data_IF_708394590155
#
_entry.id   IF_708394590155
#
_cell.length_a   1.000
_cell.length_b   1.000
_cell.length_c   1.000
_cell.angle_alpha   90.00
_cell.angle_beta   90.00
_cell.angle_gamma   90.00
#
_symmetry.space_group_name_H-M   'P 1'
#
loop_
_entity.id
_entity.type
_entity.pdbx_description
1 polymer ?
#
# COMPACT_ATOMS: atom_id res chain seq x y z
N UNK A 1 25.27 73.25 27.64
CA UNK A 1 24.03 72.64 26.57
C UNK A 1 24.51 71.10 26.49
N UNK A 2 24.37 70.40 27.22
CA UNK A 2 23.65 68.60 26.90
C UNK A 2 22.72 68.51 26.83
N UNK A 3 22.13 67.43 25.68
CA UNK A 3 21.27 66.96 26.15
C UNK A 3 21.83 65.37 25.91
N UNK A 4 20.80 65.12 26.93
CA UNK A 4 21.07 63.03 27.47
C UNK A 4 19.86 62.61 27.29
N UNK A 5 19.60 61.80 26.32
CA UNK A 5 18.44 61.18 25.91
C UNK A 5 17.70 59.78 26.99
N UNK A 6 16.74 59.54 27.52
CA UNK A 6 15.57 58.98 27.72
C UNK A 6 15.36 58.32 26.23
N UNK A 7 15.89 56.79 27.06
CA UNK A 7 15.98 55.67 26.66
C UNK A 7 14.82 54.55 27.14
N UNK A 8 13.26 54.88 26.45
CA UNK A 8 12.05 53.99 27.39
C UNK A 8 12.47 52.81 26.75
N UNK A 9 13.13 51.33 27.19
CA UNK A 9 13.48 50.36 26.77
C UNK A 9 11.54 49.54 27.00
N UNK A 10 10.64 49.63 26.08
CA UNK A 10 9.75 49.26 26.25
C UNK A 10 9.82 47.29 26.10
N UNK A 11 9.93 46.90 26.81
CA UNK A 11 10.16 44.74 27.26
C UNK A 11 8.61 44.27 26.42
N UNK A 12 8.95 43.88 25.26
CA UNK A 12 8.15 43.17 24.47
C UNK A 12 7.92 41.79 25.12
N UNK A 13 7.27 41.41 26.12
CA UNK A 13 7.52 39.94 26.54
C UNK A 13 6.59 39.64 25.31
N UNK A 14 7.22 38.75 24.32
CA UNK A 14 6.38 37.70 23.45
C UNK A 14 6.52 36.21 24.32
N UNK A 15 5.15 36.20 24.70
CA UNK A 15 4.74 35.26 24.89
C UNK A 15 4.53 34.26 24.16
N UNK A 16 5.70 33.48 23.80
CA UNK A 16 5.86 32.47 22.66
C UNK A 16 5.11 31.36 23.24
N UNK A 17 4.17 31.42 22.76
CA UNK A 17 3.21 29.98 22.70
C UNK A 17 3.80 28.40 22.41
N UNK A 18 4.52 27.80 23.32
CA UNK A 18 5.59 26.99 22.91
C UNK A 18 4.40 26.01 22.69
N UNK A 19 4.01 25.64 21.25
CA UNK A 19 2.89 24.62 20.70
C UNK A 19 3.81 23.18 21.38
N UNK A 20 3.85 22.93 22.85
CA UNK A 20 4.56 21.31 23.01
C UNK A 20 3.65 20.60 21.83
N UNK A 21 4.20 19.65 21.37
CA UNK A 21 3.36 18.74 20.48
C UNK A 21 2.54 18.11 21.26
N UNK A 22 1.68 18.19 21.57
CA UNK A 22 0.30 17.13 21.62
C UNK A 22 1.22 15.84 21.46
N UNK A 23 1.30 15.17 22.66
CA UNK A 23 1.46 13.39 22.67
C UNK A 23 0.46 13.28 21.63
N UNK A 24 0.74 12.56 20.39
CA UNK A 24 -0.35 12.03 19.82
C UNK A 24 -0.25 10.49 20.06
N UNK A 25 -1.54 10.33 20.74
CA UNK A 25 -1.51 8.75 21.24
C UNK A 25 -1.27 8.35 20.19
N UNK A 26 -0.11 7.15 20.25
CA UNK A 26 0.16 6.53 19.06
C UNK A 26 -1.41 5.45 18.75
N UNK A 27 -1.36 5.48 17.56
CA UNK A 27 -2.59 4.78 17.54
C UNK A 27 -2.71 3.67 17.18
N UNK A 28 -3.36 2.62 18.61
CA UNK A 28 -2.78 1.39 18.31
C UNK A 28 -3.17 0.75 16.86
N UNK A 29 -2.25 0.23 16.27
CA UNK A 29 -2.70 -0.71 15.02
C UNK A 29 -3.24 -1.79 15.14
N UNK A 30 -4.47 -2.47 14.83
CA UNK A 30 -5.39 -3.71 15.32
C UNK A 30 -5.28 -4.31 14.28
N UNK A 31 -4.73 -5.79 14.76
CA UNK A 31 -4.38 -6.87 13.46
C UNK A 31 -5.47 -7.26 13.17
N UNK A 32 -6.44 -7.23 12.24
CA UNK A 32 -7.85 -8.16 11.33
C UNK A 32 -7.53 -8.98 11.08
N UNK A 33 -6.61 -10.02 9.98
CA UNK A 33 -5.91 -11.05 9.42
C UNK A 33 -4.68 -10.89 9.43
N UNK A 34 -3.91 -12.28 9.87
CA UNK A 34 -2.59 -12.87 9.57
C UNK A 34 -2.30 -13.88 9.07
N UNK A 35 -1.52 -14.31 7.93
CA UNK A 35 -1.90 -15.54 7.84
C UNK A 35 0.04 -15.97 7.43
N UNK A 36 0.45 -16.86 7.69
CA UNK A 36 1.95 -17.34 7.08
C UNK A 36 1.88 -18.01 5.87
N UNK A 37 2.44 -17.89 4.92
CA UNK A 37 2.51 -18.56 3.33
C UNK A 37 3.74 -19.37 2.87
N UNK A 38 4.32 -20.31 2.24
CA UNK A 38 5.06 -21.87 2.38
C UNK A 38 5.88 -20.86 1.56
N UNK A 39 7.12 -21.11 2.27
CA UNK A 39 8.49 -20.62 1.47
C UNK A 39 8.64 -21.69 0.30
N UNK A 40 9.32 -20.90 -1.14
CA UNK A 40 9.29 -21.32 -2.58
C UNK A 40 8.31 -21.86 -2.94
N UNK A 41 7.46 -21.30 -3.20
CA UNK A 41 6.22 -21.96 -3.56
C UNK A 41 5.89 -20.71 -5.18
N UNK A 42 6.87 -19.55 -5.28
CA UNK A 42 6.98 -18.72 -6.26
C UNK A 42 6.85 -19.42 -7.68
N UNK A 43 6.34 -20.17 -7.86
CA UNK A 43 6.56 -21.75 -9.07
C UNK A 43 5.01 -21.55 -9.80
N UNK A 44 3.78 -21.02 -9.20
CA UNK A 44 2.49 -21.43 -9.53
C UNK A 44 1.99 -22.34 -9.95
N UNK A 45 1.10 -22.41 -10.60
CA UNK A 45 0.00 -23.64 -11.12
C UNK A 45 0.69 -24.67 -12.41
N UNK A 46 1.69 -24.03 -13.24
CA UNK A 46 2.15 -24.74 -13.81
C UNK A 46 3.90 -24.94 -14.01
N UNK A 47 4.05 -24.33 -12.57
CA UNK A 47 5.37 -24.73 -12.37
C UNK A 47 6.33 -23.72 -13.67
N UNK A 48 6.25 -21.83 -13.27
CA UNK A 48 6.67 -21.07 -13.97
C UNK A 48 8.18 -21.03 -13.34
N UNK A 49 8.57 -20.77 -14.34
CA UNK A 49 10.19 -20.47 -14.51
C UNK A 49 10.46 -18.96 -14.41
N UNK A 50 11.29 -18.00 -13.31
CA UNK A 50 11.83 -16.75 -13.51
C UNK A 50 12.46 -16.97 -14.97
N UNK A 51 12.25 -15.12 -15.38
CA UNK A 51 13.36 -14.82 -16.59
C UNK A 51 14.31 -14.67 -15.96
N UNK A 52 15.11 -15.05 -17.39
CA UNK A 52 17.09 -14.95 -17.06
C UNK A 52 17.52 -13.98 -17.01
N UNK A 53 16.66 -12.94 -16.69
CA UNK A 53 17.64 -11.28 -16.27
C UNK A 53 17.61 -11.45 -14.67
N UNK A 54 18.99 -10.77 -14.24
CA UNK A 54 19.88 -11.28 -13.28
C UNK A 54 18.78 -10.23 -11.70
N UNK A 55 18.02 -9.40 -12.27
CA UNK A 55 17.29 -8.66 -11.84
C UNK A 55 15.87 -9.32 -11.01
N UNK A 56 15.96 -10.34 -11.33
CA UNK A 56 14.37 -11.32 -11.26
C UNK A 56 15.45 -12.95 -10.17
N UNK A 57 15.90 -11.84 -9.06
CA UNK A 57 16.38 -13.08 -7.91
C UNK A 57 15.63 -13.82 -7.97
N UNK A 58 16.14 -15.11 -7.15
CA UNK A 58 15.52 -16.40 -6.46
C UNK A 58 15.01 -15.20 -5.33
N UNK A 59 13.35 -16.00 -4.90
CA UNK A 59 12.74 -15.27 -3.80
C UNK A 59 12.34 -13.67 -3.94
N UNK A 60 11.62 -13.13 -5.04
CA UNK A 60 11.81 -12.02 -5.59
C UNK A 60 9.99 -11.90 -5.94
N UNK A 61 9.43 -12.69 -5.73
CA UNK A 61 7.75 -13.55 -6.05
C UNK A 61 7.20 -14.18 -5.06
N UNK A 62 8.54 -14.87 -4.11
CA UNK A 62 8.29 -15.63 -2.94
C UNK A 62 7.42 -14.78 -1.62
N UNK A 63 6.07 -14.94 -1.68
CA UNK A 63 5.38 -14.35 -0.56
C UNK A 63 5.07 -15.58 0.96
N UNK A 64 5.34 -14.63 1.79
CA UNK A 64 6.00 -15.46 3.07
C UNK A 64 5.01 -15.18 3.94
N UNK A 65 4.39 -13.83 4.21
CA UNK A 65 3.61 -13.52 5.09
C UNK A 65 2.23 -12.91 4.43
N UNK A 66 1.42 -12.69 4.47
CA UNK A 66 -0.04 -11.39 4.34
C UNK A 66 -0.90 -11.13 5.90
N UNK A 67 -0.89 -9.79 5.97
CA UNK A 67 -1.68 -9.37 7.12
C UNK A 67 -2.71 -8.02 6.89
N UNK A 68 -4.06 -8.33 7.21
CA UNK A 68 -4.57 -6.81 7.06
C UNK A 68 -5.07 -6.40 8.80
N UNK A 69 -3.92 -5.10 8.16
CA UNK A 69 -4.65 -4.29 9.79
C UNK A 69 -5.09 -2.41 9.74
N UNK A 70 -5.88 -2.31 10.76
CA UNK A 70 -6.35 -1.09 11.04
C UNK A 70 -5.63 -0.17 11.73
N UNK A 71 -5.16 0.83 11.11
CA UNK A 71 -4.19 1.67 11.95
C UNK A 71 -5.26 3.04 12.54
N UNK A 72 -6.71 2.52 12.42
CA UNK A 72 -7.92 3.61 12.82
C UNK A 72 -8.19 4.39 11.49
N UNK A 73 -7.29 4.92 10.36
CA UNK A 73 -7.93 5.79 9.66
C UNK A 73 -7.68 5.27 8.54
N UNK A 74 -6.90 4.04 8.07
CA UNK A 74 -6.36 3.11 7.44
C UNK A 74 -6.71 1.71 6.94
N UNK A 75 -7.31 0.97 6.27
CA UNK A 75 -6.46 0.15 6.14
C UNK A 75 -5.20 -0.87 5.66
N UNK A 76 -4.33 -1.40 6.38
CA UNK A 76 -3.19 -1.43 5.58
C UNK A 76 -2.97 -3.01 5.43
N UNK A 77 -2.69 -2.95 4.14
CA UNK A 77 -2.18 -4.55 3.56
C UNK A 77 -0.50 -4.55 4.00
N UNK A 78 -0.08 -5.20 4.64
CA UNK A 78 1.09 -5.66 4.76
C UNK A 78 1.66 -7.41 4.40
N UNK A 79 2.71 -7.59 3.06
CA UNK A 79 3.42 -8.19 2.98
C UNK A 79 4.65 -8.29 3.48
N UNK A 80 5.05 -9.63 3.30
CA UNK A 80 6.46 -10.14 3.51
C UNK A 80 6.46 -11.19 2.19
N UNK A 81 7.96 -10.53 1.08
CA UNK A 81 8.28 -11.40 0.22
C UNK A 81 9.68 -12.21 1.20
N UNK A 82 10.07 -12.98 0.58
CA UNK A 82 11.34 -13.67 0.93
C UNK A 82 12.42 -12.87 0.30
N UNK A 83 12.05 -12.09 -0.74
CA UNK A 83 13.65 -11.13 -1.20
C UNK A 83 12.35 -9.82 -1.44
N UNK A 84 12.74 -8.73 -1.54
CA UNK A 84 12.13 -7.78 -3.04
C UNK A 84 13.10 -7.56 -3.71
N UNK A 85 14.20 -8.04 -3.99
CA UNK A 85 15.16 -7.55 -5.51
C UNK A 85 15.89 -6.27 -5.31
N UNK A 86 15.80 -5.60 -4.77
CA UNK A 86 16.06 -4.08 -4.23
C UNK A 86 15.00 -3.46 -5.18
N UNK A 87 15.99 -2.11 -6.11
CA UNK A 87 15.24 -1.33 -6.45
C UNK A 87 16.13 -1.24 -7.86
N UNK A 88 16.43 -2.02 -9.01
CA UNK A 88 17.14 -1.79 -9.70
C UNK A 88 16.69 -0.86 -10.82
N UNK A 89 15.12 -0.33 -11.16
CA UNK A 89 14.74 0.12 -11.85
C UNK A 89 14.45 2.05 -11.23
N UNK A 90 14.64 2.01 -9.77
CA UNK A 90 14.49 3.40 -9.30
C UNK A 90 13.27 3.46 -8.83
N UNK A 91 12.58 3.12 -8.94
CA UNK A 91 10.79 3.55 -8.24
C UNK A 91 10.83 4.03 -7.20
N UNK A 92 9.95 4.83 -7.35
CA UNK A 92 9.79 5.52 -6.21
C UNK A 92 9.03 5.17 -5.11
N UNK A 93 8.51 4.27 -4.84
CA UNK A 93 7.69 2.85 -4.09
C UNK A 93 9.00 2.49 -3.06
N UNK A 94 10.01 2.19 -3.64
CA UNK A 94 11.22 1.79 -2.93
C UNK A 94 11.38 0.35 -3.58
N UNK A 95 11.31 -0.54 -4.43
CA UNK A 95 10.88 -1.88 -4.72
C UNK A 95 10.50 -1.79 -6.66
N UNK A 96 11.06 -2.84 -7.41
CA UNK A 96 10.83 -2.55 -8.68
C UNK A 96 10.12 -3.82 -9.60
N UNK A 97 10.28 -4.80 -8.78
CA UNK A 97 9.75 -6.38 -9.72
C UNK A 97 8.44 -6.99 -9.29
N UNK A 98 8.12 -6.44 -8.19
CA UNK A 98 6.61 -7.20 -7.71
C UNK A 98 5.28 -6.22 -8.39
N UNK A 99 4.32 -7.04 -8.70
CA UNK A 99 3.07 -6.53 -9.03
C UNK A 99 2.20 -7.19 -8.42
N UNK A 100 1.56 -6.40 -7.26
CA UNK A 100 0.84 -6.90 -6.52
C UNK A 100 -1.06 -6.68 -6.83
N UNK A 101 -1.20 -7.78 -6.31
CA UNK A 101 -2.89 -7.45 -6.79
C UNK A 101 -3.51 -8.09 -5.52
N UNK A 102 -4.62 -7.54 -4.63
CA UNK A 102 -5.46 -8.20 -3.57
C UNK A 102 -6.70 -7.23 -3.74
N UNK A 103 -7.86 -8.64 -3.62
CA UNK A 103 -8.89 -8.58 -4.17
C UNK A 103 -9.74 -8.59 -2.87
N UNK A 104 -10.76 -7.34 -2.27
CA UNK A 104 -11.51 -7.86 -1.46
C UNK A 104 -12.79 -7.62 -1.75
N UNK A 105 -13.79 -8.68 -1.15
CA UNK A 105 -15.02 -9.21 -0.74
C UNK A 105 -15.66 -8.80 0.28
N UNK A 106 -16.95 -8.25 0.63
CA UNK A 106 -17.43 -7.36 1.54
C UNK A 106 -18.88 -8.17 2.02
N UNK A 107 -19.18 -9.44 1.07
CA UNK A 107 -20.54 -10.15 0.85
C UNK A 107 -20.94 -9.32 -0.53
N UNK A 108 -20.53 -8.34 -1.13
CA UNK A 108 -21.67 -7.53 -1.78
C UNK A 108 -20.74 -7.38 -3.42
N UNK A 109 -19.35 -8.07 -3.56
CA UNK A 109 -18.43 -8.46 -4.40
C UNK A 109 -19.20 -9.15 -5.73
N UNK A 110 -19.36 -8.94 -6.91
CA UNK A 110 -19.62 -9.84 -7.58
C UNK A 110 -18.78 -10.03 -9.21
N UNK A 111 -17.68 -8.89 -9.04
CA UNK A 111 -16.75 -9.03 -9.90
C UNK A 111 -15.84 -10.24 -9.64
N UNK A 112 -15.38 -11.30 -11.02
CA UNK A 112 -14.70 -12.26 -10.82
C UNK A 112 -13.33 -12.31 -11.55
N UNK A 113 -13.71 -11.57 -12.67
CA UNK A 113 -12.75 -11.37 -13.05
C UNK A 113 -11.18 -10.31 -12.71
N UNK A 114 -9.98 -10.30 -12.83
CA UNK A 114 -9.03 -9.64 -12.47
C UNK A 114 -9.15 -8.11 -13.03
N UNK A 115 -8.74 -7.01 -12.34
CA UNK A 115 -8.87 -5.98 -12.84
C UNK A 115 -7.92 -5.90 -13.90
N UNK A 116 -8.52 -4.69 -15.21
CA UNK A 116 -8.01 -4.95 -16.15
C UNK A 116 -6.49 -3.63 -16.59
N UNK A 117 -5.81 -4.09 -17.16
CA UNK A 117 -4.46 -3.54 -17.31
C UNK A 117 -4.50 -2.12 -17.01
N UNK A 118 -5.23 -1.68 -18.04
CA UNK A 118 -5.98 -0.10 -18.06
C UNK A 118 -7.19 -0.05 -18.63
N UNK A 119 -7.82 1.18 -18.61
CA UNK A 119 -9.53 1.68 -19.27
C UNK A 119 -9.33 0.97 -20.78
N UNK A 120 -8.20 0.53 -21.17
CA UNK A 120 -8.64 -0.05 -22.75
C UNK A 120 -7.97 -0.74 -23.36
N UNK A 121 -7.09 -1.61 -21.93
CA UNK A 121 -6.66 -2.67 -22.69
C UNK A 121 -6.84 -4.33 -21.83
N UNK A 122 -7.30 -5.15 -21.64
CA UNK A 122 -7.59 -5.84 -21.21
C UNK A 122 -6.83 -7.64 -21.19
N UNK A 123 -6.11 -7.66 -22.18
CA UNK A 123 -5.47 -8.87 -22.42
C UNK A 123 -4.60 -9.39 -21.94
N UNK A 124 -3.74 -8.30 -21.13
CA UNK A 124 -3.05 -8.96 -20.41
C UNK A 124 -2.90 -9.02 -19.01
N UNK A 125 -3.92 -8.73 -18.36
CA UNK A 125 -4.42 -9.54 -16.73
C UNK A 125 -3.82 -11.06 -16.75
N UNK A 126 -3.51 -10.98 -15.51
CA UNK A 126 -3.94 -12.10 -14.84
C UNK A 126 -4.76 -12.84 -15.88
N UNK A 127 -4.24 -14.61 -15.55
CA UNK A 127 -5.37 -15.52 -16.18
C UNK A 127 -5.61 -16.21 -15.30
N UNK A 128 -6.33 -15.20 -13.79
CA UNK A 128 -7.03 -16.27 -12.54
C UNK A 128 -8.95 -15.65 -12.66
N UNK A 129 -9.28 -16.77 -12.21
CA UNK A 129 -10.92 -16.41 -11.45
C UNK A 129 -10.74 -16.04 -9.95
N UNK A 130 -11.40 -14.74 -9.37
CA UNK A 130 -11.84 -14.69 -8.16
C UNK A 130 -13.02 -15.03 -8.16
N UNK A 131 -12.82 -16.71 -7.22
CA UNK A 131 -13.81 -17.34 -7.10
C UNK A 131 -15.25 -16.54 -5.95
N UNK A 132 -14.53 -15.83 -4.85
CA UNK A 132 -15.97 -15.61 -4.71
C UNK A 132 -16.27 -14.53 -4.81
N UNK A 133 -15.34 -13.72 -5.85
CA UNK A 133 -16.00 -12.27 -6.49
C UNK A 133 -14.89 -11.53 -5.28
N UNK A 134 -15.78 -10.15 -5.88
CA UNK A 134 -14.43 -9.16 -5.47
C UNK A 134 -15.51 -7.70 -5.75
N UNK A 135 -15.60 -6.83 -4.57
CA UNK A 135 -16.67 -5.47 -4.54
C UNK A 135 -15.26 -4.34 -4.69
N UNK A 136 -14.22 -4.29 -4.35
CA UNK A 136 -12.71 -4.02 -4.54
C UNK A 136 -11.27 -4.15 -4.78
N UNK A 137 -10.33 -3.62 -5.51
CA UNK A 137 -9.10 -4.34 -5.39
C UNK A 137 -8.07 -3.06 -5.48
N UNK A 138 -7.12 -3.92 -4.99
CA UNK A 138 -5.93 -2.80 -5.00
C UNK A 138 -4.70 -3.53 -6.07
N UNK A 139 -3.64 -2.41 -6.82
CA UNK A 139 -3.00 -2.91 -7.63
C UNK A 139 -1.91 -2.03 -7.50
N UNK A 140 -0.80 -2.38 -7.03
CA UNK A 140 0.34 -1.61 -5.85
C UNK A 140 1.61 -2.33 -6.84
N UNK A 141 3.03 -1.49 -7.36
CA UNK A 141 3.58 -1.93 -7.60
C UNK A 141 5.08 -0.65 -7.50
N UNK A 142 6.37 -0.83 -7.97
CA UNK A 142 7.02 0.36 -7.67
C UNK A 142 6.45 1.96 -7.96
N UNK A 143 5.23 2.03 -8.62
CA UNK A 143 5.18 3.04 -9.65
C UNK A 143 4.24 3.74 -9.10
N UNK A 144 3.87 5.09 -8.51
CA UNK A 144 2.83 5.70 -8.38
C UNK A 144 1.98 5.55 -9.54
N UNK A 145 0.41 5.99 -9.61
CA UNK A 145 -0.50 5.80 -10.60
C UNK A 145 -0.33 7.67 -11.53
N UNK A 146 0.28 8.43 -11.04
CA UNK A 146 0.61 9.19 -12.03
C UNK A 146 1.92 9.12 -12.95
N UNK A 147 2.51 8.06 -13.10
CA UNK A 147 3.46 8.00 -13.59
C UNK A 147 3.48 7.54 -15.04
N UNK A 148 2.47 7.04 -15.34
CA UNK A 148 2.10 7.24 -16.96
C UNK A 148 2.14 5.08 -17.57
N UNK A 149 2.98 4.41 -16.58
CA UNK A 149 3.06 3.13 -17.14
C UNK A 149 1.63 2.65 -17.13
N UNK A 150 1.56 1.44 -17.43
CA UNK A 150 0.29 0.38 -18.42
C UNK A 150 -0.24 -0.17 -16.56
N UNK A 151 1.00 -0.44 -15.94
CA UNK A 151 0.53 -1.09 -14.61
C UNK A 151 0.88 -0.03 -13.70
N UNK A 152 -0.45 0.99 -13.54
CA UNK A 152 -0.45 1.93 -12.72
C UNK A 152 -0.26 1.06 -10.74
N UNK A 153 0.07 1.83 -9.83
CA UNK A 153 -0.83 1.57 -8.51
C UNK A 153 -1.88 2.54 -8.41
N UNK A 154 -3.03 2.04 -8.02
CA UNK A 154 -4.15 2.04 -7.50
C UNK A 154 -5.30 1.55 -6.98
N UNK A 155 -6.05 1.61 -6.33
CA UNK A 155 -7.71 0.84 -6.09
C UNK A 155 -8.38 1.28 -7.27
N UNK A 156 -9.13 -0.04 -6.94
CA UNK A 156 -10.45 0.43 -8.20
C UNK A 156 -11.76 -0.51 -7.31
N UNK A 157 -13.12 0.52 -7.75
CA UNK A 157 -14.32 -0.78 -7.50
C UNK A 157 -14.85 -1.46 -8.50
N UNK A 158 -15.42 -2.84 -7.99
CA UNK A 158 -16.40 -3.17 -9.11
C UNK A 158 -16.85 -2.50 -10.22
N UNK A 159 -17.17 -1.24 -9.90
CA UNK A 159 -18.50 -0.32 -10.78
C UNK A 159 -17.20 0.30 -11.91
N UNK A 160 -16.09 0.47 -11.68
CA UNK A 160 -14.92 0.48 -12.55
C UNK A 160 -14.38 1.85 -11.88
N UNK A 161 -14.71 2.79 -10.96
CA UNK A 161 -13.87 3.51 -10.10
C UNK A 161 -13.16 3.87 -9.62
N UNK A 162 -11.95 4.39 -9.90
CA UNK A 162 -10.50 4.43 -8.99
C UNK A 162 -10.43 5.21 -8.14
N UNK A 163 -9.37 4.74 -7.00
CA UNK A 163 -9.08 5.39 -5.66
C UNK A 163 -7.55 5.04 -5.65
N UNK A 164 -7.17 6.49 -4.93
CA UNK A 164 -5.48 6.51 -4.40
C UNK A 164 -5.42 5.54 -3.21
N UNK A 165 -4.03 5.04 -3.21
CA UNK A 165 -3.70 4.18 -2.34
C UNK A 165 -1.77 4.51 -2.27
N UNK A 166 -1.75 4.59 -0.64
CA UNK A 166 -0.27 4.74 -0.45
C UNK A 166 0.37 3.37 -0.23
N UNK A 167 1.68 3.52 -0.66
CA UNK A 167 2.64 1.83 -0.91
C UNK A 167 3.76 2.81 -0.44
N UNK A 168 4.71 1.63 0.83
CA UNK A 168 6.13 1.72 1.19
C UNK A 168 6.65 0.66 1.15
N UNK A 169 7.68 0.42 0.82
CA UNK A 169 8.30 -0.53 0.86
C UNK A 169 9.60 -0.55 2.07
N UNK A 170 9.69 -1.75 2.82
CA UNK A 170 11.40 -2.03 3.52
C UNK A 170 11.81 -3.30 2.89
N UNK A 171 12.69 -2.60 2.62
CA UNK A 171 13.88 -4.03 1.54
C UNK A 171 14.91 -4.56 2.86
N UNK A 172 14.83 -3.75 3.79
CA UNK A 172 15.79 -4.80 4.43
C UNK A 172 15.15 -6.15 5.41
N UNK A 173 13.40 -5.88 5.43
CA UNK A 173 12.71 -6.75 5.85
C UNK A 173 11.82 -7.52 4.88
N UNK A 174 11.71 -7.61 3.51
CA UNK A 174 11.17 -7.88 2.43
C UNK A 174 9.39 -7.13 2.36
N UNK A 175 9.44 -6.41 3.01
CA UNK A 175 8.05 -5.65 3.64
C UNK A 175 7.49 -4.79 2.56
N UNK A 176 6.51 -4.94 2.11
CA UNK A 176 5.58 -3.94 1.24
C UNK A 176 4.44 -3.37 1.98
N UNK A 177 3.86 -2.58 2.48
CA UNK A 177 2.19 -2.07 2.96
C UNK A 177 1.99 -1.58 2.16
N UNK A 178 1.01 -1.33 1.71
CA UNK A 178 -0.43 -1.01 1.07
C UNK A 178 -1.66 -0.23 2.01
N UNK A 179 -1.45 1.19 1.98
CA UNK A 179 -2.59 1.69 2.71
C UNK A 179 -4.04 2.30 2.03
N UNK A 180 -5.01 1.81 2.36
CA UNK A 180 -6.19 2.32 1.97
C UNK A 180 -6.95 3.47 2.81
N UNK A 181 -7.48 4.61 2.65
CA UNK A 181 -8.26 5.01 3.11
C UNK A 181 -9.79 4.44 3.69
N UNK A 182 -9.96 4.22 5.17
CA UNK A 182 -11.23 3.75 5.66
C UNK A 182 -12.73 4.64 5.12
N UNK A 183 -12.32 6.41 4.91
CA UNK A 183 -13.24 7.06 4.58
C UNK A 183 -13.64 6.19 2.97
N UNK A 184 -12.65 5.47 2.36
CA UNK A 184 -13.06 5.42 1.23
C UNK A 184 -13.74 3.89 0.63
N UNK A 185 -13.21 3.10 1.69
CA UNK A 185 -13.69 1.67 1.25
C UNK A 185 -14.13 0.89 2.74
N UNK A 186 -14.15 1.87 3.81
CA UNK A 186 -15.19 1.20 4.85
C UNK A 186 -13.92 0.42 5.83
N UNK A 187 -13.90 -0.10 6.48
CA UNK A 187 -13.56 -1.19 7.54
C UNK A 187 -14.47 -2.55 7.45
N UNK A 188 -13.74 -3.98 7.88
CA UNK A 188 -14.51 -5.01 8.12
C UNK A 188 -15.16 -4.84 9.92
N UNK A 189 -15.84 -5.45 9.64
CA UNK A 189 -16.76 -5.67 10.93
C UNK A 189 -17.78 -6.92 11.32
N UNK A 190 -18.06 -6.94 12.68
CA UNK A 190 -18.69 -8.38 12.82
C UNK A 190 -20.12 -8.65 12.10
N UNK A 191 -20.33 -7.56 12.05
CA UNK A 191 -21.94 -7.38 11.54
C UNK A 191 -21.67 -7.23 9.82
N UNK A 192 -20.42 -7.19 9.07
CA UNK A 192 -19.78 -7.01 7.70
C UNK A 192 -18.35 -7.25 7.32
N UNK A 193 -18.36 -8.41 7.44
CA UNK A 193 -16.81 -9.43 7.77
C UNK A 193 -16.04 -9.11 5.64
N UNK A 194 -14.92 -8.71 5.83
CA UNK A 194 -14.29 -9.15 4.56
C UNK A 194 -14.44 -10.71 4.13
N UNK A 195 -14.19 -11.08 2.76
CA UNK A 195 -13.77 -12.81 2.37
C UNK A 195 -12.72 -12.57 1.66
#
# INVERSE_FOLDING_TARGET
>A
MKREICILIVGFLMLSLIILPRPSKAQAVNVLFEMEDPEDDDHGIDDFMYPEDPKFAPGVFDLTYFAVKDDGTNIIFELTFKNLGGNPDGAPHGFSIQLIEIYVNDGTGTATSVIPVSDTETEDSAKVVIQNGWKWAVRANGWARNHGGRYNTHGRWQTGEVFDVSVTANQATGKVQISVPKSVVGSPSESAPWY
#
